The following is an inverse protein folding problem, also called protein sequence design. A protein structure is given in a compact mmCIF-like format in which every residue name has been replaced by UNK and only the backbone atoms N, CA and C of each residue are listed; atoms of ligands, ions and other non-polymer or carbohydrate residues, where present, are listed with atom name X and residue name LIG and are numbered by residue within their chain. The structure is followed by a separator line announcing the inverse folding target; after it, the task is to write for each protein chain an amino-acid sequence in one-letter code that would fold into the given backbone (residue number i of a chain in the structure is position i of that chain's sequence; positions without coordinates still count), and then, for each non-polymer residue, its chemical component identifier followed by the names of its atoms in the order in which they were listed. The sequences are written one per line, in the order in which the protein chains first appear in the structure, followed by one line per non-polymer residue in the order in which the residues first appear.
data_IF_866335160206
#
_entry.id   IF_866335160206
#
_cell.length_a   1.000
_cell.length_b   1.000
_cell.length_c   1.000
_cell.angle_alpha   90.00
_cell.angle_beta   90.00
_cell.angle_gamma   90.00
#
_symmetry.space_group_name_H-M   'P 1'
#
loop_
_entity.id
_entity.type
_entity.pdbx_description
1 polymer ?
#
# COMPACT_ATOMS: atom_id res chain seq x y z
N UNK A 1 -8.22 29.51 8.54
CA UNK A 1 -9.52 30.40 8.64
C UNK A 1 -11.02 29.59 9.51
N UNK A 2 -11.17 28.52 9.01
CA UNK A 2 -12.36 28.04 9.69
C UNK A 2 -12.60 28.34 11.30
N UNK A 3 -11.17 27.55 12.14
CA UNK A 3 -11.13 27.37 13.33
C UNK A 3 -11.40 28.87 14.28
N UNK A 4 -11.21 29.87 13.50
CA UNK A 4 -11.01 31.11 14.35
C UNK A 4 -12.10 31.83 13.75
N UNK A 5 -13.49 31.24 13.13
CA UNK A 5 -14.34 32.16 13.19
C UNK A 5 -16.11 31.29 13.36
N UNK A 6 -16.09 30.64 14.14
CA UNK A 6 -17.01 29.91 14.45
C UNK A 6 -18.14 29.41 13.35
N UNK A 7 -17.24 28.66 12.28
CA UNK A 7 -18.53 28.32 10.90
C UNK A 7 -18.31 27.21 11.20
N UNK A 8 -19.30 26.33 11.37
CA UNK A 8 -19.18 25.23 11.15
C UNK A 8 -18.07 24.18 10.15
N UNK A 9 -17.15 23.63 10.56
CA UNK A 9 -15.86 22.97 9.89
C UNK A 9 -16.69 22.27 9.10
N UNK A 10 -16.67 22.88 7.39
CA UNK A 10 -17.12 21.66 6.10
C UNK A 10 -16.26 20.32 5.87
N UNK A 11 -17.19 19.77 5.99
CA UNK A 11 -16.47 18.02 5.84
C UNK A 11 -14.92 18.02 5.17
N UNK A 12 -14.84 18.78 3.62
CA UNK A 12 -14.16 18.86 2.86
C UNK A 12 -12.58 19.14 3.75
N UNK A 13 -12.98 20.58 4.61
CA UNK A 13 -11.77 20.72 5.79
C UNK A 13 -11.12 19.80 6.76
N UNK A 14 -11.84 18.53 6.94
CA UNK A 14 -11.77 17.46 8.01
C UNK A 14 -10.62 16.63 7.07
N UNK A 15 -10.99 15.92 5.74
CA UNK A 15 -9.96 15.88 4.73
C UNK A 15 -9.04 16.29 4.79
N UNK A 16 -9.27 17.34 4.58
CA UNK A 16 -7.57 17.99 4.11
C UNK A 16 -6.45 18.50 5.24
N UNK A 17 -7.30 18.01 6.70
CA UNK A 17 -5.85 17.76 7.79
C UNK A 17 -5.88 16.59 8.27
N UNK A 18 -6.86 15.61 7.99
CA UNK A 18 -6.52 14.07 8.48
C UNK A 18 -5.53 13.69 7.97
N UNK A 19 -4.90 12.64 9.07
CA UNK A 19 -3.40 11.59 8.73
C UNK A 19 -4.73 10.53 8.48
N UNK A 20 -3.28 9.38 7.98
CA UNK A 20 -3.90 8.28 7.10
C UNK A 20 -4.05 7.33 8.03
N UNK A 21 -3.49 7.54 9.51
CA UNK A 21 -4.30 6.30 10.53
C UNK A 21 -5.78 6.89 11.29
N UNK A 22 -6.08 8.63 11.16
CA UNK A 22 -7.47 8.62 11.41
C UNK A 22 -8.52 8.51 10.07
N UNK A 23 -7.82 8.38 9.46
CA UNK A 23 -9.28 7.82 7.93
C UNK A 23 -9.35 6.11 8.01
N UNK A 24 -7.97 5.85 8.48
CA UNK A 24 -8.17 4.65 8.89
C UNK A 24 -9.14 4.12 9.76
N UNK A 25 -9.32 4.78 11.04
CA UNK A 25 -10.17 4.66 12.10
C UNK A 25 -11.89 5.06 11.66
N UNK A 26 -11.68 6.03 11.11
CA UNK A 26 -13.06 6.59 10.51
C UNK A 26 -13.72 5.59 9.74
N UNK A 27 -12.96 4.82 8.95
CA UNK A 27 -13.75 3.49 7.51
C UNK A 27 -14.00 2.74 8.84
N UNK A 28 -12.73 2.09 9.41
CA UNK A 28 -13.37 1.39 10.25
C UNK A 28 -14.65 1.64 11.66
N UNK A 29 -15.15 2.62 11.67
CA UNK A 29 -16.01 2.77 12.35
C UNK A 29 -17.51 3.06 11.32
N UNK A 30 -17.60 3.11 10.17
CA UNK A 30 -18.68 2.70 8.84
C UNK A 30 -19.24 1.70 9.25
N UNK A 31 -20.63 2.02 8.65
CA UNK A 31 -21.28 0.41 8.94
C UNK A 31 -20.96 -0.53 7.85
N UNK A 32 -21.01 -1.57 8.05
CA UNK A 32 -20.33 -3.04 6.96
C UNK A 32 -20.64 -2.51 5.51
N UNK A 33 -22.11 -2.43 5.41
CA UNK A 33 -22.18 -2.37 3.82
C UNK A 33 -22.07 -0.93 3.04
N UNK A 34 -21.68 0.07 3.84
CA UNK A 34 -21.07 1.78 3.20
C UNK A 34 -19.66 0.78 3.28
N UNK A 35 -18.94 0.37 4.24
CA UNK A 35 -17.52 0.11 3.53
C UNK A 35 -17.37 -0.57 2.47
N UNK A 36 -18.27 -1.85 2.24
CA UNK A 36 -18.22 -2.28 0.83
C UNK A 36 -18.69 -1.60 -0.15
N UNK A 37 -19.85 -0.93 -0.32
CA UNK A 37 -19.66 0.36 -1.42
C UNK A 37 -18.67 1.11 -1.46
N UNK A 38 -18.18 1.57 -0.28
CA UNK A 38 -16.65 2.24 -0.62
C UNK A 38 -15.66 1.86 -1.47
N UNK A 39 -15.30 0.43 -0.98
CA UNK A 39 -14.72 -0.76 -1.21
C UNK A 39 -14.71 -0.64 -3.09
N UNK A 40 -16.03 -1.04 -3.24
CA UNK A 40 -16.28 -1.02 -4.84
C UNK A 40 -16.17 -0.19 -5.38
N UNK A 41 -16.72 0.98 -4.99
CA UNK A 41 -16.10 2.56 -5.50
C UNK A 41 -14.87 2.47 -6.01
N UNK A 42 -13.85 2.57 -5.43
CA UNK A 42 -12.19 2.37 -5.28
C UNK A 42 -11.91 0.87 -6.07
N UNK A 43 -12.61 -0.10 -6.63
CA UNK A 43 -12.44 -0.90 -7.51
C UNK A 43 -11.80 -1.85 -7.17
N UNK A 44 -11.24 -1.73 -5.21
CA UNK A 44 -10.80 -3.11 -4.26
C UNK A 44 -12.04 -3.90 -4.06
N UNK A 45 -13.18 -4.23 -4.27
CA UNK A 45 -13.64 -5.16 -3.43
C UNK A 45 -13.52 -6.71 -4.21
N UNK A 46 -13.54 -7.80 -3.65
CA UNK A 46 -13.78 -8.71 -4.05
C UNK A 46 -14.92 -9.67 -3.00
N UNK A 47 -15.78 -10.26 -3.83
CA UNK A 47 -16.89 -10.95 -3.43
C UNK A 47 -16.23 -11.87 -1.88
N UNK A 48 -15.33 -12.58 -2.28
CA UNK A 48 -14.82 -13.96 -1.82
C UNK A 48 -14.02 -13.18 -0.79
N UNK A 49 -13.53 -12.28 -0.62
CA UNK A 49 -12.16 -11.68 0.34
C UNK A 49 -12.29 -10.71 1.15
N UNK A 50 -13.56 -9.98 0.30
CA UNK A 50 -13.93 -9.13 1.16
C UNK A 50 -15.42 -8.96 2.04
N UNK A 51 -15.65 -9.81 2.12
CA UNK A 51 -16.99 -10.10 2.79
C UNK A 51 -17.10 -9.38 4.37
N UNK A 52 -16.40 -9.15 5.35
CA UNK A 52 -16.64 -7.78 5.78
C UNK A 52 -16.30 -6.27 5.58
N UNK A 53 -16.32 -5.64 4.88
CA UNK A 53 -15.84 -4.66 4.35
C UNK A 53 -14.30 -4.09 4.55
N UNK A 54 -13.35 -4.56 5.31
CA UNK A 54 -12.38 -4.37 5.86
C UNK A 54 -11.19 -4.23 4.65
N UNK A 55 -11.09 -4.34 3.99
CA UNK A 55 -10.26 -3.77 2.75
C UNK A 55 -9.16 -2.78 2.41
N UNK A 56 -10.50 -2.01 2.83
CA UNK A 56 -9.77 -0.19 2.66
C UNK A 56 -9.05 -0.26 4.11
N UNK A 57 -9.64 -0.24 5.40
CA UNK A 57 -9.13 -0.16 6.39
C UNK A 57 -7.82 -0.97 6.59
N UNK A 58 -7.97 -1.79 6.13
CA UNK A 58 -6.48 -2.47 6.25
C UNK A 58 -5.46 -2.48 5.23
N UNK A 59 -5.88 -2.21 4.18
CA UNK A 59 -4.84 -1.58 3.34
C UNK A 59 -4.39 0.27 3.67
N UNK A 60 -5.29 0.89 4.11
CA UNK A 60 -4.78 2.14 5.16
C UNK A 60 -3.83 2.00 5.92
N UNK A 61 -4.19 0.89 7.19
CA UNK A 61 -3.19 0.71 8.27
C UNK A 61 -1.89 0.26 8.02
N UNK A 62 -1.87 -0.83 6.89
CA UNK A 62 -0.71 -1.26 6.30
C UNK A 62 -0.02 -0.02 5.65
N UNK A 63 -0.23 0.55 4.87
CA UNK A 63 0.08 1.66 3.97
C UNK A 63 0.93 3.18 5.22
N UNK A 64 0.48 3.03 6.54
CA UNK A 64 0.57 3.93 7.36
C UNK A 64 1.45 3.92 7.48
N UNK A 65 2.32 2.93 8.20
CA UNK A 65 4.09 3.01 8.39
C UNK A 65 5.32 3.28 7.66
N UNK A 66 4.80 2.97 6.14
CA UNK A 66 5.52 3.90 5.25
C UNK A 66 5.26 5.15 5.16
N UNK A 67 4.07 5.38 4.89
CA UNK A 67 3.76 7.33 5.10
C UNK A 67 4.59 7.86 6.07
N UNK A 68 4.32 7.84 7.12
CA UNK A 68 4.94 8.13 8.45
C UNK A 68 6.53 8.40 7.84
N UNK A 69 7.19 6.90 8.05
CA UNK A 69 8.66 7.04 7.75
C UNK A 69 9.09 7.53 6.55
N UNK A 70 8.54 7.71 5.33
CA UNK A 70 8.98 8.59 4.49
C UNK A 70 8.77 9.98 4.86
N UNK A 71 7.60 10.41 5.19
CA UNK A 71 7.52 11.80 6.04
C UNK A 71 8.50 12.28 7.14
N UNK A 72 8.90 11.44 7.59
CA UNK A 72 9.99 11.74 9.17
C UNK A 72 11.22 11.31 8.37
N UNK A 73 11.39 11.17 6.93
CA UNK A 73 12.97 11.05 6.79
C UNK A 73 13.41 9.36 7.49
N UNK A 74 12.67 8.49 7.99
CA UNK A 74 13.10 7.30 8.88
C UNK A 74 13.67 6.34 7.72
N UNK A 75 14.29 5.64 8.58
CA UNK A 75 15.04 4.45 7.47
C UNK A 75 13.95 3.28 7.23
N UNK A 76 13.77 3.04 5.90
CA UNK A 76 12.31 2.15 5.14
C UNK A 76 12.76 0.78 4.93
N UNK A 77 14.22 0.63 4.46
CA UNK A 77 14.70 -0.63 3.96
C UNK A 77 14.61 -1.77 4.43
N UNK A 78 14.19 -1.57 6.13
CA UNK A 78 14.54 -2.82 6.80
C UNK A 78 12.94 -3.15 6.69
N UNK A 79 11.67 -2.39 6.87
CA UNK A 79 10.88 -2.25 7.26
C UNK A 79 10.38 -2.35 8.47
N UNK A 80 11.75 -2.18 9.66
CA UNK A 80 10.79 -1.39 11.00
C UNK A 80 9.63 -0.89 11.52
N UNK A 81 9.20 0.14 10.32
CA UNK A 81 8.04 1.10 11.30
C UNK A 81 6.88 -0.06 10.74
N UNK A 82 7.05 -1.57 10.39
CA UNK A 82 6.21 -2.18 10.21
C UNK A 82 5.99 -3.33 11.40
N UNK A 83 4.62 -2.56 12.46
CA UNK A 83 5.20 -3.41 13.50
C UNK A 83 3.68 -3.96 14.24
N UNK A 84 3.41 -4.30 12.84
CA UNK A 84 1.70 -4.55 12.87
C UNK A 84 1.64 -6.43 12.44
N UNK A 85 0.71 -7.24 13.00
CA UNK A 85 0.32 -8.05 11.93
C UNK A 85 -0.54 -7.89 11.10
N UNK A 86 -0.23 -7.73 10.01
CA UNK A 86 -1.16 -7.11 8.83
C UNK A 86 -2.09 -8.36 8.60
N UNK A 87 -3.61 -7.74 8.28
CA UNK A 87 -4.55 -8.59 7.64
C UNK A 87 -4.19 -10.19 6.74
N UNK A 88 -4.60 -11.14 7.10
CA UNK A 88 -4.46 -12.25 6.40
C UNK A 88 -5.61 -12.02 4.92
N UNK A 89 -6.31 -11.35 5.10
CA UNK A 89 -7.47 -11.19 3.89
C UNK A 89 -7.07 -10.28 2.76
N UNK A 90 -5.67 -9.14 3.91
CA UNK A 90 -4.77 -8.12 2.90
C UNK A 90 -4.29 -8.89 2.00
N UNK A 91 -3.56 -9.83 2.66
CA UNK A 91 -2.14 -10.26 1.87
C UNK A 91 -2.56 -11.50 0.80
N UNK A 92 -3.68 -11.96 0.96
CA UNK A 92 -4.24 -13.28 0.11
C UNK A 92 -4.94 -12.19 -1.11
N UNK A 93 -5.62 -11.49 -0.24
CA UNK A 93 -6.35 -10.17 -1.95
C UNK A 93 -4.98 -9.74 -2.80
N UNK A 94 -3.64 -9.50 -2.66
CA UNK A 94 -2.58 -8.81 -3.26
C UNK A 94 -2.32 -9.69 -3.87
N UNK A 95 -2.26 -11.26 -3.22
CA UNK A 95 -1.64 -12.25 -4.12
C UNK A 95 -2.59 -12.37 -4.76
N UNK A 96 -4.00 -12.99 -5.23
CA UNK A 96 -4.66 -13.23 -5.56
C UNK A 96 -4.66 -12.22 -7.12
N UNK A 97 -5.10 -10.70 -6.58
CA UNK A 97 -5.25 -9.54 -7.51
C UNK A 97 -4.10 -9.20 -8.50
N UNK A 98 -2.92 -9.75 -8.03
CA UNK A 98 -1.72 -9.58 -8.57
C UNK A 98 -1.03 -10.79 -9.19
N UNK A 99 -1.22 -12.29 -9.24
CA UNK A 99 -0.53 -13.19 -9.04
C UNK A 99 0.69 -13.21 -8.42
N UNK A 100 1.11 -12.37 -7.56
CA UNK A 100 2.63 -12.56 -6.89
C UNK A 100 2.40 -13.58 -5.39
N UNK A 101 2.72 -14.42 -5.19
CA UNK A 101 2.92 -14.99 -4.03
C UNK A 101 3.61 -14.63 -3.23
N UNK A 102 3.75 -15.49 -1.50
CA UNK A 102 5.04 -14.67 -0.60
C UNK A 102 4.54 -13.31 0.00
N UNK A 103 3.67 -13.03 -0.04
CA UNK A 103 2.85 -11.45 0.47
C UNK A 103 3.06 -11.21 2.04
N UNK A 104 4.31 -10.90 2.39
CA UNK A 104 4.42 -11.13 4.29
C UNK A 104 4.53 -9.25 4.46
N UNK A 105 4.80 -8.35 3.57
CA UNK A 105 4.65 -7.32 4.15
C UNK A 105 6.25 -6.88 5.23
N UNK A 106 7.05 -7.55 4.91
CA UNK A 106 8.37 -7.55 6.02
C UNK A 106 9.46 -7.03 5.01
N UNK A 107 8.82 -6.77 3.61
CA UNK A 107 9.85 -6.19 2.62
C UNK A 107 9.11 -4.85 1.81
N UNK A 108 10.40 -3.93 1.71
CA UNK A 108 9.73 -2.59 0.68
C UNK A 108 8.62 -2.89 -0.62
N UNK A 109 9.43 -4.48 -1.21
CA UNK A 109 9.16 -5.04 -2.35
C UNK A 109 7.07 -4.84 -2.16
N UNK A 110 6.94 -5.39 -0.75
CA UNK A 110 5.53 -6.29 -0.83
C UNK A 110 4.59 -4.76 -0.78
N UNK A 111 4.92 -3.55 -0.17
CA UNK A 111 4.33 -2.33 0.07
C UNK A 111 4.36 -1.80 -1.63
N UNK A 112 5.49 -2.13 -1.98
CA UNK A 112 5.04 -1.67 -3.61
C UNK A 112 4.17 -2.31 -4.44
N UNK A 113 4.20 -3.35 -4.40
CA UNK A 113 3.54 -4.39 -4.67
C UNK A 113 1.63 -3.72 -4.54
N UNK A 114 1.79 -3.79 -3.32
CA UNK A 114 0.52 -3.02 -2.91
C UNK A 114 0.08 -1.53 -2.90
N UNK A 115 0.99 -0.78 -3.56
CA UNK A 115 0.51 0.79 -3.68
C UNK A 115 0.32 0.64 -5.53
N UNK A 116 1.36 0.39 -5.95
CA UNK A 116 0.62 -0.48 -7.39
C UNK A 116 -0.43 -1.11 -7.45
N UNK A 117 -1.35 -1.75 -6.66
CA UNK A 117 -1.86 -2.81 -6.86
C UNK A 117 -3.39 -1.55 -6.73
N UNK A 118 -3.22 -0.87 -5.56
CA UNK A 118 -4.36 0.39 -5.35
C UNK A 118 -4.14 1.05 -6.39
N UNK A 119 -3.23 1.88 -6.94
CA UNK A 119 -2.98 2.76 -7.58
C UNK A 119 -3.57 2.72 -9.25
N UNK A 120 -3.29 1.16 -9.67
CA UNK A 120 -4.01 0.48 -10.44
C UNK A 120 -5.15 0.73 -11.04
N UNK A 121 -5.74 0.18 -9.36
CA UNK A 121 -7.27 0.28 -9.58
C UNK A 121 -7.97 1.48 -9.19
N UNK A 122 -7.05 2.76 -9.01
CA UNK A 122 -7.88 3.95 -8.61
C UNK A 122 -7.37 4.58 -10.42
N UNK A 123 -6.84 3.62 -11.55
CA UNK A 123 -7.19 4.05 -12.69
C UNK A 123 -6.06 5.09 -13.13
N UNK A 124 -4.91 5.07 -12.39
CA UNK A 124 -3.40 5.48 -12.77
C UNK A 124 -3.29 5.13 -13.94
N UNK A 125 -2.14 5.53 -14.65
CA UNK A 125 -2.23 5.66 -16.30
C UNK A 125 -0.65 3.97 -16.61
N UNK A 126 -0.96 2.82 -17.00
CA UNK A 126 0.14 2.14 -16.88
C UNK A 126 1.46 2.99 -17.26
N UNK A 127 1.43 4.16 -18.12
CA UNK A 127 2.77 4.60 -18.08
C UNK A 127 3.62 5.33 -16.46
N UNK A 128 2.85 5.71 -16.27
CA UNK A 128 3.27 6.03 -14.20
C UNK A 128 3.13 4.95 -13.84
N UNK A 129 2.54 4.11 -13.81
CA UNK A 129 3.13 2.84 -12.74
C UNK A 129 4.40 1.96 -13.22
N UNK A 130 4.51 2.21 -14.93
CA UNK A 130 5.64 1.21 -15.22
C UNK A 130 7.14 2.47 -14.61
N UNK A 131 6.72 3.65 -14.53
CA UNK A 131 7.82 4.52 -13.98
C UNK A 131 8.02 4.53 -12.67
N UNK A 132 7.25 4.23 -11.83
CA UNK A 132 7.54 4.03 -10.79
C UNK A 132 8.12 2.61 -10.36
N UNK A 133 7.75 1.74 -10.70
CA UNK A 133 8.31 -0.03 -10.96
C UNK A 133 9.74 0.15 -11.16
N UNK A 134 9.88 0.90 -12.85
CA UNK A 134 11.21 0.90 -13.23
C UNK A 134 12.27 1.67 -12.13
N UNK A 135 12.04 2.75 -11.32
CA UNK A 135 13.05 3.65 -10.80
C UNK A 135 12.67 2.68 -9.53
N UNK A 136 12.44 1.93 -9.04
CA UNK A 136 11.92 1.13 -7.68
C UNK A 136 13.29 0.21 -8.17
N UNK A 137 13.21 -0.46 -9.27
CA UNK A 137 14.00 -1.32 -9.65
C UNK A 137 15.64 -1.33 -9.86
N UNK A 138 15.72 -0.07 -10.72
CA UNK A 138 17.13 0.71 -11.37
C UNK A 138 17.58 1.15 -9.44
N UNK A 139 17.12 1.51 -8.60
CA UNK A 139 17.76 1.48 -7.34
C UNK A 139 17.70 -0.15 -6.73
N UNK A 140 16.89 -0.82 -7.08
CA UNK A 140 17.46 -2.16 -6.28
C UNK A 140 18.54 -2.75 -7.11
N UNK A 141 19.06 -2.73 -8.26
CA UNK A 141 20.03 -2.60 -9.13
C UNK A 141 21.16 -2.35 -8.48
N UNK A 142 21.08 -1.18 -8.27
CA UNK A 142 22.35 -0.13 -7.54
C UNK A 142 22.59 -1.02 -5.85
N UNK A 143 21.71 -1.14 -5.49
CA UNK A 143 21.88 -1.38 -4.29
C UNK A 143 22.81 -3.00 -4.16
N UNK A 144 22.10 -3.70 -5.09
CA UNK A 144 22.57 -4.82 -5.21
C UNK A 144 23.84 -5.18 -5.68
N UNK A 145 24.45 -4.18 -6.46
CA UNK A 145 26.17 -3.95 -7.16
C UNK A 145 26.77 -3.11 -5.86
N UNK A 146 26.08 -2.69 -4.77
CA UNK A 146 26.68 -2.15 -3.93
C UNK A 146 27.07 -2.69 -2.57
N UNK A 147 26.61 -3.86 -2.56
CA UNK A 147 26.68 -4.70 -1.21
C UNK A 147 26.74 -5.96 -1.53
N UNK A 148 27.66 -6.61 -0.17
CA UNK A 148 27.49 -8.16 -0.17
C UNK A 148 26.01 -8.67 -0.30
N UNK A 149 26.36 -9.92 -1.22
CA UNK A 149 24.82 -10.81 -1.62
C UNK A 149 24.24 -11.29 -0.28
N UNK A 150 24.82 -11.67 0.32
CA UNK A 150 24.01 -12.07 2.24
C UNK A 150 23.15 -10.56 2.63
N UNK A 151 24.15 -9.10 2.90
CA UNK A 151 23.69 -8.23 2.94
C UNK A 151 22.33 -7.61 2.14
N UNK A 152 21.95 -8.14 0.74
CA UNK A 152 21.07 -8.09 -0.08
C UNK A 152 19.99 -8.39 -0.05
N UNK A 153 20.44 -9.46 0.53
CA UNK A 153 19.11 -11.07 0.93
C UNK A 153 18.75 -10.72 2.28
N UNK A 154 19.62 -9.81 3.15
CA UNK A 154 18.88 -9.59 3.88
C UNK A 154 17.57 -8.49 3.82
N UNK A 155 18.02 -7.53 3.22
CA UNK A 155 17.21 -5.88 3.12
C UNK A 155 16.13 -6.47 2.33
N UNK A 156 16.34 -7.41 0.73
CA UNK A 156 15.36 -7.20 0.23
C UNK A 156 14.60 -8.71 0.03
N UNK A 157 15.17 -9.55 0.89
CA UNK A 157 14.58 -10.84 0.79
C UNK A 157 15.12 -11.42 -0.87
N UNK A 158 15.22 -13.40 -1.14
CA UNK A 158 15.40 -13.91 -2.13
C UNK A 158 14.65 -13.68 -3.43
N UNK A 159 13.83 -13.15 -3.31
CA UNK A 159 12.16 -13.17 -4.11
C UNK A 159 12.03 -11.72 -4.97
N UNK A 160 13.08 -10.63 -4.26
CA UNK A 160 12.63 -9.32 -4.62
C UNK A 160 12.34 -9.19 -6.71
N UNK A 161 13.44 -9.68 -6.93
CA UNK A 161 13.59 -9.67 -8.49
C UNK A 161 12.37 -10.46 -9.19
N UNK A 162 11.95 -11.59 -8.50
CA UNK A 162 10.80 -11.80 -8.95
C UNK A 162 9.54 -11.69 -9.18
N UNK A 163 9.38 -11.06 -7.91
CA UNK A 163 8.40 -10.03 -7.65
C UNK A 163 7.90 -9.08 -8.82
N UNK A 164 9.37 -8.46 -8.73
CA UNK A 164 9.48 -7.04 -9.76
C UNK A 164 9.04 -7.35 -11.05
N UNK A 165 9.22 -7.97 -11.37
CA UNK A 165 9.25 -9.10 -12.86
C UNK A 165 7.58 -9.20 -13.07
N UNK A 166 6.97 -10.11 -12.24
CA UNK A 166 5.40 -10.52 -11.96
C UNK A 166 4.73 -9.36 -11.92
N UNK A 167 5.25 -7.69 -11.15
CA UNK A 167 4.39 -6.59 -10.75
C UNK A 167 4.39 -6.09 -12.11
N UNK A 168 5.54 -5.78 -13.05
CA UNK A 168 5.92 -5.28 -14.60
C UNK A 168 4.39 -6.07 -15.33
N UNK A 169 4.86 -7.24 -15.19
CA UNK A 169 3.24 -8.01 -16.10
C UNK A 169 2.13 -8.12 -15.87
N UNK A 170 1.76 -7.39 -14.12
CA UNK A 170 0.66 -7.24 -13.71
C UNK A 170 0.38 -5.61 -14.69
N UNK A 171 1.08 -4.75 -14.42
CA UNK A 171 0.49 -3.32 -14.95
C UNK A 171 0.60 -3.38 -16.55
N UNK A 172 1.06 -4.43 -17.35
CA UNK A 172 0.95 -4.66 -18.62
C UNK A 172 -0.37 -5.19 -18.78
N UNK A 173 -1.17 -6.29 -18.12
CA UNK A 173 -2.34 -6.23 -18.33
C UNK A 173 -3.60 -5.63 -17.97
#
# INVERSE_FOLDING_TARGET
HFFHSNKPIPLWAYFEVITFGELGNFISCMDKDLRINFTESMNLHHTGMNQNGRMIENTIFCLTGLRNATMHNSMIFDCRFSHSNFSSQLKNYVEYSTDIGNITFDTLTDFLILLVLVLKRLKLTKTDLKKYVREYDDTRETLYQSIPFSAYTQIMGTDAKRKIEKLKDFISK
#
